data_IF_517845359925
#
_entry.id   IF_517845359925
#
_cell.length_a   1.000
_cell.length_b   1.000
_cell.length_c   1.000
_cell.angle_alpha   90.00
_cell.angle_beta   90.00
_cell.angle_gamma   90.00
#
_symmetry.space_group_name_H-M   'P 1'
#
loop_
_entity.id
_entity.type
_entity.pdbx_description
1 polymer ?
#
# COMPACT_ATOMS: atom_id res chain seq x y z
N UNK A 1 -42.91 -55.99 56.38
CA UNK A 1 -42.64 -55.06 57.13
C UNK A 1 -42.63 -53.64 57.24
N UNK A 2 -43.14 -52.55 57.95
CA UNK A 2 -42.71 -51.73 57.26
C UNK A 2 -43.26 -50.75 56.10
N UNK A 3 -44.53 -49.92 55.71
CA UNK A 3 -44.99 -48.78 55.51
C UNK A 3 -43.53 -47.78 55.82
N UNK A 4 -44.03 -46.50 55.01
CA UNK A 4 -43.90 -45.90 53.78
C UNK A 4 -43.08 -44.71 53.73
N UNK A 5 -43.45 -43.99 52.86
CA UNK A 5 -43.14 -42.56 52.56
C UNK A 5 -43.43 -42.05 51.31
N UNK A 6 -44.74 -41.51 50.35
CA UNK A 6 -44.87 -40.81 49.46
C UNK A 6 -44.66 -39.34 50.10
N UNK A 7 -44.02 -38.56 48.98
CA UNK A 7 -43.87 -37.13 49.15
C UNK A 7 -42.39 -36.52 48.90
N UNK A 8 -41.78 -35.71 48.43
CA UNK A 8 -42.37 -34.69 47.15
C UNK A 8 -42.03 -33.92 46.42
N UNK A 9 -42.48 -33.09 45.80
CA UNK A 9 -42.38 -32.10 44.88
C UNK A 9 -41.73 -32.22 43.48
N UNK A 10 -42.04 -32.08 42.51
CA UNK A 10 -42.22 -31.55 41.56
C UNK A 10 -41.33 -30.11 41.53
N UNK A 11 -40.75 -29.81 40.26
CA UNK A 11 -39.83 -28.54 39.78
C UNK A 11 -39.38 -29.18 38.71
N UNK A 12 -40.74 -28.50 37.68
CA UNK A 12 -40.02 -28.22 36.14
C UNK A 12 -39.13 -27.21 35.88
N UNK A 13 -38.37 -27.16 34.57
CA UNK A 13 -38.07 -25.82 33.73
C UNK A 13 -37.01 -25.25 34.03
N UNK A 14 -36.00 -25.58 32.58
CA UNK A 14 -35.17 -24.98 31.78
C UNK A 14 -34.24 -23.50 32.24
N UNK A 15 -33.17 -24.04 31.87
CA UNK A 15 -32.14 -23.21 31.68
C UNK A 15 -30.65 -23.00 32.08
N UNK A 16 -29.44 -22.13 31.15
CA UNK A 16 -29.84 -21.72 29.80
C UNK A 16 -28.22 -21.83 29.48
N UNK A 17 -28.05 -21.32 27.94
CA UNK A 17 -26.53 -21.71 27.86
C UNK A 17 -25.58 -20.46 27.80
N UNK A 18 -24.48 -20.32 27.63
CA UNK A 18 -23.51 -19.04 27.58
C UNK A 18 -22.80 -19.80 28.95
N UNK A 19 -21.57 -20.37 29.17
CA UNK A 19 -20.27 -20.04 29.99
C UNK A 19 -19.18 -19.58 29.15
N UNK A 20 -19.52 -18.71 28.20
CA UNK A 20 -19.18 -18.30 26.62
C UNK A 20 -18.29 -16.79 27.37
N UNK A 21 -18.13 -16.62 28.05
CA UNK A 21 -18.00 -15.15 29.09
C UNK A 21 -17.02 -15.06 29.67
N UNK A 22 -16.06 -15.26 29.50
CA UNK A 22 -14.82 -15.43 30.32
C UNK A 22 -13.18 -15.15 29.38
N UNK A 23 -12.79 -15.18 28.17
CA UNK A 23 -12.06 -14.62 27.68
C UNK A 23 -12.18 -13.71 26.79
N UNK A 24 -12.34 -12.33 27.17
CA UNK A 24 -12.67 -11.16 26.18
C UNK A 24 -12.14 -9.89 27.65
N UNK A 25 -10.66 -10.08 27.87
CA UNK A 25 -9.88 -9.44 28.34
C UNK A 25 -9.47 -8.43 27.57
N UNK A 26 -10.09 -7.08 26.74
CA UNK A 26 -9.59 -6.50 26.13
C UNK A 26 -9.56 -5.46 26.56
N UNK A 27 -8.02 -5.35 27.34
CA UNK A 27 -7.52 -3.97 27.21
C UNK A 27 -7.83 -3.26 26.39
N UNK A 28 -8.74 -1.84 26.65
CA UNK A 28 -9.10 -1.23 25.71
C UNK A 28 -7.80 -0.31 25.40
N UNK A 29 -6.88 -0.67 24.51
CA UNK A 29 -5.84 0.03 24.29
C UNK A 29 -6.36 0.97 23.03
N UNK A 30 -6.83 2.20 23.44
CA UNK A 30 -7.27 3.52 23.00
C UNK A 30 -6.47 3.60 21.69
N UNK A 31 -7.18 3.28 20.24
CA UNK A 31 -6.58 3.25 19.26
C UNK A 31 -5.74 4.92 18.66
N UNK A 32 -4.58 5.10 18.81
CA UNK A 32 -4.30 6.01 18.39
C UNK A 32 -4.95 7.08 17.52
N UNK A 33 -5.30 8.49 17.87
CA UNK A 33 -5.93 9.35 17.29
C UNK A 33 -5.67 9.28 15.71
N UNK A 34 -6.48 8.80 14.85
CA UNK A 34 -7.36 9.17 13.65
C UNK A 34 -6.95 10.22 12.85
N UNK A 35 -5.38 10.89 13.12
CA UNK A 35 -5.62 12.47 12.98
C UNK A 35 -4.61 11.81 11.27
N UNK A 36 -5.67 11.12 10.79
CA UNK A 36 -5.21 10.94 9.39
C UNK A 36 -6.24 12.00 8.77
N UNK A 37 -5.75 12.86 7.94
CA UNK A 37 -6.43 13.53 7.23
C UNK A 37 -7.27 13.29 6.05
N UNK A 38 -8.54 13.28 6.49
CA UNK A 38 -9.79 12.30 5.29
C UNK A 38 -9.54 12.82 4.03
N UNK A 39 -8.82 13.94 3.55
CA UNK A 39 -8.28 13.93 2.37
C UNK A 39 -6.84 12.87 1.91
N UNK A 40 -5.92 12.14 2.91
CA UNK A 40 -5.08 11.38 2.36
C UNK A 40 -4.87 10.12 1.76
N UNK A 41 -6.27 9.77 1.48
CA UNK A 41 -6.56 8.73 0.78
C UNK A 41 -6.67 8.34 -0.63
N UNK A 42 -6.12 7.92 -1.25
CA UNK A 42 -5.57 7.95 -3.02
C UNK A 42 -6.00 6.17 -3.31
N UNK A 43 -7.08 5.96 -4.70
CA UNK A 43 -7.22 4.84 -5.41
C UNK A 43 -6.46 4.88 -6.27
N UNK A 44 -5.75 3.67 -6.09
CA UNK A 44 -4.92 3.35 -7.49
C UNK A 44 -5.62 2.57 -8.76
N UNK A 45 -4.67 2.14 -9.85
CA UNK A 45 -5.77 1.40 -10.90
C UNK A 45 -6.01 0.53 -11.02
N UNK A 46 -5.67 -0.37 -10.17
CA UNK A 46 -6.27 -1.80 -9.59
C UNK A 46 -7.28 -1.56 -8.73
N UNK A 47 -7.54 -0.65 -8.35
CA UNK A 47 -8.82 -0.14 -6.95
C UNK A 47 -8.52 -0.59 -5.38
N UNK A 48 -7.11 -0.62 -4.86
CA UNK A 48 -6.93 -1.02 -4.24
C UNK A 48 -6.48 0.73 -3.72
N UNK A 49 -6.57 0.74 -2.41
CA UNK A 49 -6.35 2.09 -1.40
C UNK A 49 -4.63 2.53 -0.70
N UNK A 50 -4.50 3.39 -1.00
CA UNK A 50 -2.84 4.11 -0.59
C UNK A 50 -3.24 5.48 0.40
N UNK A 51 -2.46 5.42 1.43
CA UNK A 51 -2.43 7.03 1.90
C UNK A 51 -1.12 7.71 1.37
N UNK A 52 -1.56 8.97 1.00
CA UNK A 52 -0.12 9.75 0.61
C UNK A 52 -0.49 11.33 1.23
N UNK A 53 0.23 11.73 2.18
CA UNK A 53 -0.20 13.44 2.29
C UNK A 53 0.12 14.29 1.01
N UNK A 54 -1.30 15.05 0.72
CA UNK A 54 -1.34 16.41 -0.05
C UNK A 54 0.04 16.98 0.07
N UNK A 55 0.46 17.18 -2.19
CA UNK A 55 1.72 17.76 -2.33
C UNK A 55 3.05 16.89 -2.25
N UNK A 56 2.61 15.63 -1.61
CA UNK A 56 3.56 14.59 -1.71
C UNK A 56 4.17 14.17 -3.03
N UNK A 57 5.17 13.40 -2.92
CA UNK A 57 5.98 12.82 -4.30
C UNK A 57 4.82 11.60 -4.53
N UNK A 58 4.54 10.93 -3.53
CA UNK A 58 3.78 9.30 -3.82
C UNK A 58 2.41 10.32 -4.18
N UNK A 59 1.62 10.96 -3.62
CA UNK A 59 0.61 11.79 -3.90
C UNK A 59 0.48 12.00 -5.33
N UNK A 60 1.17 12.95 -5.96
CA UNK A 60 1.15 13.13 -7.33
C UNK A 60 1.27 12.01 -8.03
N UNK A 61 2.39 11.10 -8.01
CA UNK A 61 2.27 9.80 -9.10
C UNK A 61 0.88 9.25 -8.79
N UNK A 62 0.60 8.52 -7.54
CA UNK A 62 -0.84 8.10 -7.25
C UNK A 62 -2.25 8.65 -7.68
N UNK A 63 -2.11 9.92 -7.82
CA UNK A 63 -3.28 10.75 -8.53
C UNK A 63 -3.23 10.97 -9.94
N UNK A 64 -2.05 11.04 -10.23
CA UNK A 64 -1.55 11.27 -12.31
C UNK A 64 -2.40 9.75 -12.68
N UNK A 65 -1.88 8.72 -12.17
CA UNK A 65 -1.99 7.22 -12.70
C UNK A 65 -3.59 6.95 -12.22
N UNK A 66 -4.36 7.49 -11.00
CA UNK A 66 -5.93 7.37 -11.28
C UNK A 66 -6.85 8.21 -11.88
N UNK A 67 -5.88 9.41 -12.66
CA UNK A 67 -6.90 10.35 -13.68
C UNK A 67 -6.95 9.28 -14.57
N UNK A 68 -6.42 8.70 -15.01
CA UNK A 68 -6.17 8.11 -16.56
C UNK A 68 -6.04 9.02 -17.66
N UNK A 69 -5.71 10.21 -17.54
CA UNK A 69 -5.15 11.34 -18.14
C UNK A 69 -3.97 11.07 -18.55
N UNK A 70 -3.75 11.04 -20.31
CA UNK A 70 -2.00 11.55 -20.56
C UNK A 70 -1.48 10.19 -20.56
N UNK A 71 -0.70 9.89 -20.91
CA UNK A 71 0.18 8.48 -21.41
C UNK A 71 1.66 8.90 -21.06
N UNK A 72 2.25 9.60 -20.55
CA UNK A 72 3.63 9.38 -19.39
C UNK A 72 3.14 10.78 -18.66
N UNK A 73 3.63 11.25 -17.51
CA UNK A 73 3.84 12.39 -16.43
C UNK A 73 5.56 12.45 -15.60
N UNK A 74 6.11 12.82 -15.67
CA UNK A 74 7.58 13.16 -14.96
C UNK A 74 7.32 13.73 -13.85
N UNK A 75 8.01 13.57 -12.93
CA UNK A 75 7.88 13.84 -11.42
C UNK A 75 10.00 13.66 -10.77
N UNK A 76 9.99 14.88 -10.07
CA UNK A 76 11.16 14.85 -9.30
C UNK A 76 11.33 13.80 -7.90
N UNK A 77 12.26 12.99 -7.92
CA UNK A 77 12.26 12.13 -6.90
C UNK A 77 13.68 12.27 -6.31
N UNK A 78 13.42 13.04 -5.22
CA UNK A 78 15.12 13.82 -4.04
C UNK A 78 15.04 12.84 -2.72
N UNK A 79 15.44 11.35 -3.06
CA UNK A 79 15.33 10.30 -2.23
C UNK A 79 16.55 10.06 -1.93
N UNK A 80 18.46 10.66 -2.12
CA UNK A 80 19.22 10.56 -1.78
C UNK A 80 19.99 11.55 -0.94
N UNK A 81 21.33 10.91 -0.55
CA UNK A 81 22.15 12.01 0.28
C UNK A 81 22.87 12.37 -0.98
N UNK A 82 22.99 13.45 -0.96
CA UNK A 82 23.49 14.06 -2.23
C UNK A 82 24.68 13.73 -3.17
N UNK A 83 25.75 13.26 -2.42
CA UNK A 83 27.12 12.59 -3.07
C UNK A 83 26.92 11.01 -3.01
N UNK A 84 25.98 10.24 -2.70
CA UNK A 84 26.05 9.06 -2.52
C UNK A 84 24.74 7.82 -3.07
N UNK A 85 25.35 7.13 -3.32
CA UNK A 85 23.78 5.97 -3.66
C UNK A 85 23.58 5.74 -2.20
N UNK A 86 23.05 6.51 -1.45
CA UNK A 86 22.46 5.54 -0.15
C UNK A 86 21.22 6.72 0.15
N UNK A 87 19.69 6.01 0.26
CA UNK A 87 19.15 6.99 0.59
C UNK A 87 18.52 7.51 2.16
N UNK A 88 18.17 8.48 1.85
CA UNK A 88 17.83 9.06 3.28
C UNK A 88 16.57 8.46 3.73
N UNK A 89 16.48 8.88 5.25
CA UNK A 89 15.28 7.88 5.59
C UNK A 89 13.92 8.31 4.85
N UNK A 90 13.33 9.60 4.38
CA UNK A 90 12.56 10.00 3.63
C UNK A 90 12.68 9.28 2.34
N UNK A 91 13.70 9.31 1.22
CA UNK A 91 14.01 8.84 0.36
C UNK A 91 13.71 7.03 0.52
N UNK A 92 13.77 6.69 0.95
CA UNK A 92 13.78 4.71 1.39
C UNK A 92 12.13 4.73 1.04
N UNK A 93 11.12 5.52 2.03
CA UNK A 93 9.81 5.51 2.13
C UNK A 93 9.41 6.07 1.41
N UNK A 94 9.70 7.04 0.31
CA UNK A 94 9.40 7.41 -0.73
C UNK A 94 9.28 6.38 -1.92
N UNK A 95 10.54 5.70 -1.93
CA UNK A 95 10.57 4.56 -3.06
C UNK A 95 10.03 3.34 -2.97
N UNK A 96 9.67 3.40 -1.45
CA UNK A 96 8.83 2.10 -0.97
C UNK A 96 7.40 2.23 -1.14
N UNK A 97 6.76 3.68 -1.01
CA UNK A 97 5.44 4.04 -1.41
C UNK A 97 5.56 4.11 -3.19
N UNK A 98 6.74 4.66 -3.93
CA UNK A 98 7.06 4.24 -5.41
C UNK A 98 6.39 2.55 -5.71
N UNK A 99 7.09 1.85 -5.13
CA UNK A 99 6.69 0.17 -5.62
C UNK A 99 5.38 0.26 -5.46
N UNK A 100 4.66 0.60 -3.73
CA UNK A 100 3.58 0.08 -3.98
C UNK A 100 2.33 0.68 -5.17
N UNK A 101 2.54 1.75 -5.18
CA UNK A 101 1.59 2.57 -6.39
C UNK A 101 2.01 1.64 -7.78
N UNK A 102 2.83 1.37 -8.13
CA UNK A 102 3.65 1.00 -9.45
C UNK A 102 2.95 -0.56 -9.42
N UNK A 103 2.57 -1.41 -8.00
CA UNK A 103 2.17 -2.62 -8.25
C UNK A 103 0.38 -2.37 -8.10
N UNK A 104 0.20 -1.63 -8.44
CA UNK A 104 -1.43 -0.97 -8.07
C UNK A 104 -1.15 -0.76 -9.90
N UNK A 105 -0.47 -0.56 -10.72
CA UNK A 105 -0.37 0.03 -12.09
C UNK A 105 0.38 -0.73 -12.82
N UNK A 106 0.36 -2.21 -13.08
CA UNK A 106 1.27 -3.21 -13.42
C UNK A 106 1.54 -2.69 -14.88
N UNK A 107 0.56 -2.18 -15.60
CA UNK A 107 0.91 -1.91 -17.06
C UNK A 107 1.67 -0.76 -17.03
N UNK A 108 2.25 0.37 -16.22
CA UNK A 108 2.99 1.11 -16.11
C UNK A 108 4.64 1.19 -16.35
N UNK A 109 5.42 1.49 -17.00
CA UNK A 109 7.05 1.76 -16.71
C UNK A 109 7.54 3.08 -16.40
N UNK A 110 8.75 2.59 -15.73
CA UNK A 110 9.39 3.94 -15.45
C UNK A 110 10.93 4.32 -16.13
N UNK A 111 11.06 5.06 -16.76
CA UNK A 111 12.58 5.68 -16.46
C UNK A 111 13.11 6.39 -15.52
N UNK A 112 14.28 6.21 -15.31
CA UNK A 112 15.12 7.13 -13.76
C UNK A 112 15.95 7.74 -14.38
N UNK A 113 16.27 8.86 -14.70
CA UNK A 113 17.01 10.12 -14.93
C UNK A 113 17.99 10.28 -14.02
N UNK A 114 18.78 10.37 -14.02
CA UNK A 114 19.93 10.62 -12.66
C UNK A 114 21.32 10.28 -12.70
N UNK A 115 22.19 10.67 -11.90
CA UNK A 115 23.32 9.90 -11.46
C UNK A 115 23.56 8.31 -11.65
N UNK A 116 24.43 7.82 -12.15
CA UNK A 116 24.22 6.27 -12.62
C UNK A 116 24.02 5.31 -11.27
N UNK A 117 25.26 6.16 -10.75
CA UNK A 117 25.01 5.13 -9.41
C UNK A 117 23.80 5.60 -8.36
N UNK A 118 22.98 6.43 -7.90
CA UNK A 118 21.78 6.50 -7.40
C UNK A 118 20.90 5.94 -8.30
N UNK A 119 20.47 6.02 -9.98
CA UNK A 119 19.49 5.52 -10.57
C UNK A 119 19.48 4.19 -10.09
N UNK A 120 20.90 3.37 -10.26
CA UNK A 120 20.73 2.14 -10.28
C UNK A 120 20.57 1.37 -8.64
N UNK A 121 20.50 2.14 -7.59
CA UNK A 121 20.02 2.13 -6.27
C UNK A 121 18.68 2.17 -6.49
N UNK A 122 18.04 3.42 -6.94
CA UNK A 122 16.53 3.30 -6.98
C UNK A 122 15.80 1.82 -7.45
N UNK A 123 15.87 1.87 -9.37
CA UNK A 123 16.02 0.94 -9.89
C UNK A 123 16.05 -0.85 -8.84
N UNK A 124 17.37 -0.76 -8.08
CA UNK A 124 17.30 -2.50 -7.51
C UNK A 124 16.66 -2.48 -6.33
N UNK A 125 16.50 -1.44 -5.69
CA UNK A 125 15.61 -1.23 -4.58
C UNK A 125 13.84 -1.78 -5.06
N UNK A 126 13.38 -0.95 -6.17
CA UNK A 126 12.01 -1.34 -6.74
C UNK A 126 11.75 -2.71 -7.47
N UNK A 127 13.16 -3.26 -8.26
CA UNK A 127 12.71 -4.69 -8.43
C UNK A 127 12.89 -5.80 -7.15
N UNK A 128 13.78 -5.51 -5.81
CA UNK A 128 13.44 -6.19 -4.36
C UNK A 128 11.97 -5.74 -3.98
N UNK A 129 11.36 -4.89 -4.38
CA UNK A 129 9.84 -5.18 -4.39
C UNK A 129 9.16 -5.82 -5.28
N UNK A 130 9.62 -6.05 -6.11
CA UNK A 130 8.45 -6.78 -7.61
C UNK A 130 7.77 -5.87 -8.40
N UNK A 131 8.88 -4.75 -8.53
CA UNK A 131 7.92 -3.56 -9.99
C UNK A 131 8.89 -4.82 -11.39
N UNK A 132 9.92 -5.58 -11.24
CA UNK A 132 10.38 -6.09 -12.27
C UNK A 132 11.04 -5.13 -13.08
N UNK A 133 12.66 -5.49 -13.25
CA UNK A 133 13.56 -4.75 -14.16
C UNK A 133 13.03 -4.77 -15.45
N UNK A 134 12.52 -5.46 -16.26
CA UNK A 134 11.79 -5.33 -17.46
C UNK A 134 11.08 -3.60 -17.71
N UNK A 135 10.58 -3.30 -16.78
CA UNK A 135 9.59 -2.32 -16.50
C UNK A 135 10.45 -0.81 -16.18
N UNK A 136 11.65 -1.25 -15.82
CA UNK A 136 12.51 -0.17 -15.21
C UNK A 136 13.75 -0.03 -16.58
N UNK A 137 13.92 1.50 -16.96
CA UNK A 137 14.92 2.01 -17.63
C UNK A 137 16.28 3.18 -17.07
N UNK A 138 17.41 2.61 -16.68
CA UNK A 138 18.17 3.54 -16.09
C UNK A 138 18.70 4.31 -17.25
N UNK A 139 18.97 5.60 -17.06
CA UNK A 139 19.16 7.09 -18.18
C UNK A 139 19.84 7.84 -17.19
N UNK A 140 21.76 7.20 -17.38
CA UNK A 140 22.44 8.31 -17.11
C UNK A 140 21.90 10.24 -17.29
N UNK A 141 22.03 10.87 -16.29
CA UNK A 141 22.12 12.25 -16.78
C UNK A 141 22.49 13.31 -16.00
N UNK A 142 23.00 14.04 -15.90
CA UNK A 142 23.69 14.79 -14.77
C UNK A 142 22.78 15.22 -13.55
N UNK A 143 22.59 15.70 -12.21
CA UNK A 143 22.27 15.40 -11.15
C UNK A 143 22.12 14.46 -9.97
N UNK A 144 23.24 15.32 -9.16
CA UNK A 144 23.01 14.55 -7.75
C UNK A 144 21.90 14.76 -6.60
N UNK A 145 21.77 13.96 -5.55
CA UNK A 145 20.70 13.91 -4.97
C UNK A 145 19.38 14.30 -5.28
N UNK A 146 19.14 14.55 -6.61
CA UNK A 146 17.56 14.15 -7.04
C UNK A 146 17.88 13.26 -8.58
N UNK A 147 16.15 13.00 -9.17
CA UNK A 147 16.61 12.92 -10.36
C UNK A 147 15.22 12.96 -10.75
N UNK A 148 15.13 12.73 -11.96
CA UNK A 148 13.67 12.62 -12.81
C UNK A 148 12.78 11.63 -13.49
N UNK A 149 11.81 11.25 -12.64
CA UNK A 149 11.37 9.61 -13.06
C UNK A 149 10.48 10.06 -13.94
N UNK A 150 10.85 10.03 -15.06
CA UNK A 150 9.36 9.35 -16.17
C UNK A 150 8.32 8.24 -15.85
N UNK A 151 6.91 8.35 -15.76
CA UNK A 151 6.24 6.91 -15.72
C UNK A 151 5.66 7.04 -16.77
N UNK A 152 5.18 5.76 -17.83
CA UNK A 152 4.68 6.12 -18.98
C UNK A 152 3.39 4.52 -18.49
N UNK A 153 2.18 5.12 -18.69
CA UNK A 153 0.87 4.52 -17.92
C UNK A 153 1.11 3.41 -18.67
N UNK A 154 1.65 3.32 -19.88
CA UNK A 154 0.99 1.84 -20.80
C UNK A 154 -0.16 1.37 -20.99
N UNK A 155 -0.46 0.65 -22.56
CA UNK A 155 -1.79 0.51 -22.54
C UNK A 155 -2.41 -0.70 -21.55
N UNK A 156 -3.28 -0.41 -20.87
CA UNK A 156 -4.53 -0.81 -20.59
C UNK A 156 -5.66 -1.18 -21.40
N UNK A 157 -5.07 -2.44 -22.69
CA UNK A 157 -5.99 -2.65 -23.38
C UNK A 157 -7.18 -3.79 -22.31
N UNK A 158 -8.51 -3.44 -22.83
CA UNK A 158 -9.49 -3.93 -22.02
C UNK A 158 -9.20 -5.37 -22.27
N UNK A 159 -9.43 -6.03 -20.70
CA UNK A 159 -9.21 -8.06 -21.11
C UNK A 159 -10.61 -8.04 -21.79
N UNK A 160 -10.20 -8.23 -23.16
CA UNK A 160 -11.61 -8.36 -23.84
C UNK A 160 -12.47 -9.69 -22.78
N UNK A 161 -13.19 -9.49 -22.04
CA UNK A 161 -14.48 -10.53 -21.33
C UNK A 161 -14.83 -10.91 -23.02
N UNK A 162 -13.98 -12.35 -22.84
CA UNK A 162 -14.41 -13.63 -24.15
C UNK A 162 -16.13 -13.89 -23.79
N UNK A 163 -16.98 -12.89 -24.87
CA UNK A 163 -18.58 -13.46 -24.77
C UNK A 163 -18.37 -15.21 -25.21
N UNK A 164 -19.02 -16.13 -24.38
CA UNK A 164 -19.85 -16.98 -24.44
C UNK A 164 -21.17 -17.31 -24.51
#
# INVERSE_FOLDING_TARGET
>A
MARPLILATSVLFIGAAALSLQSCGAESVEAAPTDSPENGLVSLPDGSTFVAPEGSFSRAVADWLAAREGTEAEFIFAGFVEDRPRFTRRGLGQAANLATILRGAPAASIEIAGDEAQAKALAHMLDYRGIGSDRMKVVPAAGLGSMLIRIHRGSTAPLMTATS
#
